data_IF_851291272580
#
_entry.id   IF_851291272580
#
_cell.length_a   1.000
_cell.length_b   1.000
_cell.length_c   1.000
_cell.angle_alpha   90.00
_cell.angle_beta   90.00
_cell.angle_gamma   90.00
#
_symmetry.space_group_name_H-M   'P 1'
#
loop_
_entity.id
_entity.type
_entity.pdbx_description
1 polymer ?
#
# COMPACT_ATOMS: atom_id res chain seq x y z
N UNK A 1 -23.50 12.51 9.72
CA UNK A 1 -22.28 11.86 9.80
C UNK A 1 -22.40 12.96 8.03
N UNK A 2 -21.01 13.40 7.72
CA UNK A 2 -20.86 13.66 6.35
C UNK A 2 -20.58 13.12 5.46
N UNK A 3 -20.96 12.61 3.63
CA UNK A 3 -20.73 11.53 3.05
C UNK A 3 -19.32 11.25 2.92
N UNK A 4 -18.94 12.81 2.76
CA UNK A 4 -17.26 12.36 3.17
C UNK A 4 -16.36 11.77 4.50
N UNK A 5 -16.99 11.92 5.43
CA UNK A 5 -16.37 11.18 6.44
C UNK A 5 -16.70 9.43 6.20
N UNK A 6 -18.80 9.48 5.80
CA UNK A 6 -19.08 8.04 5.24
C UNK A 6 -18.07 6.98 4.75
N UNK A 7 -17.43 7.95 2.88
CA UNK A 7 -16.99 7.28 2.55
C UNK A 7 -15.13 7.09 3.09
N UNK A 8 -14.74 7.82 3.91
CA UNK A 8 -13.47 7.33 4.18
C UNK A 8 -13.70 6.60 5.19
N UNK A 9 -14.30 6.42 6.35
CA UNK A 9 -14.71 5.43 7.42
C UNK A 9 -15.20 4.37 6.38
N UNK A 10 -15.81 3.60 5.28
CA UNK A 10 -16.19 2.35 4.71
C UNK A 10 -14.54 2.38 4.50
N UNK A 11 -14.23 3.19 3.12
CA UNK A 11 -13.00 3.23 2.49
C UNK A 11 -12.25 2.30 3.64
N UNK A 12 -11.87 3.38 4.49
CA UNK A 12 -10.66 2.69 5.39
C UNK A 12 -10.55 1.34 6.20
N UNK A 13 -11.82 0.86 6.31
CA UNK A 13 -12.16 -0.89 6.10
C UNK A 13 -11.66 -1.65 5.51
N UNK A 14 -12.54 -1.22 4.37
CA UNK A 14 -11.85 -2.35 3.06
C UNK A 14 -10.76 -1.95 2.68
N UNK A 15 -9.85 -0.98 2.56
CA UNK A 15 -8.17 -0.66 2.42
C UNK A 15 -7.97 -1.70 3.27
N UNK A 16 -8.12 -1.40 4.80
CA UNK A 16 -7.42 -2.05 5.84
C UNK A 16 -7.62 -3.56 5.92
N UNK A 17 -8.81 -4.24 5.48
CA UNK A 17 -9.04 -5.58 4.87
C UNK A 17 -8.45 -5.89 3.81
N UNK A 18 -7.97 -5.57 2.80
CA UNK A 18 -7.35 -5.95 1.50
C UNK A 18 -5.79 -6.20 2.05
N UNK A 19 -5.52 -4.95 2.70
CA UNK A 19 -3.67 -4.62 3.37
C UNK A 19 -3.61 -5.88 3.99
N UNK A 20 -4.50 -6.08 5.11
CA UNK A 20 -4.56 -7.51 6.27
C UNK A 20 -3.93 -8.54 5.00
N UNK A 21 -5.10 -9.05 4.47
CA UNK A 21 -4.86 -10.19 3.46
C UNK A 21 -3.79 -10.04 2.85
N UNK A 22 -3.87 -9.38 1.97
CA UNK A 22 -2.37 -9.17 1.34
C UNK A 22 -1.07 -9.45 2.09
N UNK A 23 -0.90 -8.77 3.14
CA UNK A 23 -0.14 -8.86 4.27
C UNK A 23 0.31 -10.45 4.50
N UNK A 24 -0.79 -10.96 5.10
CA UNK A 24 -0.74 -12.33 5.32
C UNK A 24 -0.32 -13.28 4.57
N UNK A 25 -0.40 -12.71 3.15
CA UNK A 25 -0.13 -13.47 1.44
C UNK A 25 1.08 -13.60 1.93
N UNK A 26 2.06 -12.24 1.85
CA UNK A 26 3.07 -11.76 1.42
C UNK A 26 3.99 -12.54 2.69
N UNK A 27 3.82 -12.59 4.25
CA UNK A 27 4.38 -13.40 5.22
C UNK A 27 4.27 -14.76 5.13
N UNK A 28 3.54 -15.20 4.53
CA UNK A 28 2.93 -16.80 3.83
C UNK A 28 4.40 -17.39 3.32
N UNK A 29 4.41 -16.42 2.30
CA UNK A 29 5.38 -16.45 0.69
C UNK A 29 6.51 -16.18 1.35
N UNK A 30 7.21 -15.36 1.78
CA UNK A 30 7.97 -15.02 2.36
C UNK A 30 8.38 -16.15 3.64
N UNK A 31 7.80 -16.81 4.48
CA UNK A 31 8.09 -17.99 4.77
C UNK A 31 8.09 -19.61 4.12
N UNK A 32 7.89 -19.68 3.17
CA UNK A 32 7.70 -20.70 2.38
C UNK A 32 8.96 -20.31 1.35
N UNK A 33 9.32 -19.34 0.93
CA UNK A 33 10.81 -18.73 0.49
C UNK A 33 11.93 -19.37 1.35
N UNK A 34 11.95 -19.02 2.69
CA UNK A 34 12.41 -19.00 3.28
C UNK A 34 13.14 -20.59 3.71
N UNK A 35 12.31 -21.10 3.82
CA UNK A 35 12.17 -22.56 4.20
C UNK A 35 12.73 -23.61 2.57
N UNK A 36 12.50 -23.20 1.33
CA UNK A 36 13.04 -23.54 0.14
C UNK A 36 14.21 -23.31 -0.15
N UNK A 37 15.44 -22.60 0.81
CA UNK A 37 16.59 -22.29 1.20
C UNK A 37 17.29 -22.20 -0.42
N UNK A 38 16.99 -21.64 -1.32
CA UNK A 38 17.60 -21.31 -2.69
C UNK A 38 17.97 -19.97 -2.15
N UNK A 39 19.25 -19.81 -1.55
CA UNK A 39 20.32 -18.29 -2.02
C UNK A 39 20.04 -18.24 -3.25
N UNK A 40 19.08 -17.86 -4.23
CA UNK A 40 19.75 -16.73 -5.42
C UNK A 40 19.22 -15.48 -4.56
N UNK A 41 20.22 -14.62 -4.08
CA UNK A 41 20.38 -13.50 -3.78
C UNK A 41 19.63 -13.03 -5.54
N UNK A 42 18.42 -12.87 -5.58
CA UNK A 42 18.11 -11.70 -6.83
C UNK A 42 17.95 -10.08 -6.91
N UNK A 43 18.92 -9.79 -7.93
CA UNK A 43 19.41 -8.47 -7.54
C UNK A 43 17.86 -7.62 -7.70
N UNK A 44 18.23 -7.14 -6.17
CA UNK A 44 16.69 -6.27 -5.81
C UNK A 44 16.72 -4.95 -6.62
N UNK A 45 16.46 -4.65 -7.46
CA UNK A 45 16.17 -3.61 -8.03
C UNK A 45 15.96 -2.01 -7.46
N UNK A 46 17.24 -1.32 -7.38
CA UNK A 46 17.65 -0.18 -6.86
C UNK A 46 16.53 1.22 -7.10
N UNK A 47 16.10 0.92 -8.48
CA UNK A 47 15.92 2.30 -9.44
C UNK A 47 14.47 2.51 -9.63
N UNK A 48 13.50 1.60 -8.85
CA UNK A 48 12.29 1.78 -9.09
C UNK A 48 11.42 2.53 -8.63
N UNK A 49 11.95 3.10 -7.11
CA UNK A 49 10.87 3.81 -6.11
C UNK A 49 10.81 5.43 -6.63
N UNK A 50 11.76 5.95 -6.54
CA UNK A 50 12.10 7.25 -6.98
C UNK A 50 10.45 8.36 -7.34
N UNK A 51 10.00 7.50 -8.88
CA UNK A 51 8.97 7.95 -9.18
C UNK A 51 7.54 8.33 -8.26
N UNK A 52 7.73 7.19 -7.48
CA UNK A 52 6.43 7.09 -6.71
C UNK A 52 7.00 7.84 -5.17
N UNK A 53 8.28 7.87 -4.40
CA UNK A 53 8.52 8.98 -3.84
C UNK A 53 8.40 10.66 -4.82
N UNK A 54 8.51 11.28 -5.82
CA UNK A 54 8.33 11.96 -5.76
C UNK A 54 6.91 12.32 -6.56
N UNK A 55 6.34 11.76 -6.18
CA UNK A 55 4.59 11.89 -6.81
C UNK A 55 4.04 11.99 -5.30
N UNK A 56 4.13 11.18 -4.20
CA UNK A 56 4.15 11.20 -2.74
C UNK A 56 4.55 12.55 -2.25
N UNK A 57 5.59 13.12 -2.61
CA UNK A 57 6.21 14.34 -1.83
C UNK A 57 5.44 15.39 -2.72
N UNK A 58 5.14 15.58 -4.51
CA UNK A 58 4.16 16.55 -4.80
C UNK A 58 2.79 16.66 -4.17
N UNK A 59 1.96 15.74 -4.04
CA UNK A 59 1.09 15.38 -3.52
C UNK A 59 0.89 16.05 -2.04
N UNK A 60 1.31 16.02 -1.08
CA UNK A 60 1.95 16.70 -0.14
C UNK A 60 1.86 17.86 0.36
N UNK A 61 2.66 18.34 -0.97
CA UNK A 61 3.27 19.92 -1.15
C UNK A 61 1.55 20.26 -1.56
N UNK A 62 1.06 20.33 -2.86
CA UNK A 62 -0.44 20.17 -2.86
C UNK A 62 -1.50 20.00 -2.23
N UNK A 63 -1.59 19.26 -1.05
CA UNK A 63 -2.62 19.19 -0.11
C UNK A 63 -2.52 19.86 1.12
N UNK A 64 -1.17 20.30 1.81
CA UNK A 64 -0.80 21.08 2.78
C UNK A 64 -1.10 22.69 2.19
N UNK A 65 -0.12 23.13 1.36
CA UNK A 65 -0.78 24.61 0.53
C UNK A 65 -2.17 24.66 0.09
N UNK A 66 -2.83 23.49 -0.49
CA UNK A 66 -4.28 23.80 -1.03
C UNK A 66 -4.92 23.82 0.80
N UNK A 67 -4.68 23.64 2.10
CA UNK A 67 -5.34 24.11 3.08
C UNK A 67 -5.77 25.77 3.20
N UNK A 68 -4.58 26.11 2.76
CA UNK A 68 -4.82 28.06 2.58
C UNK A 68 -5.75 28.23 1.81
N UNK A 69 -5.84 27.92 0.81
CA UNK A 69 -7.12 28.12 -0.19
C UNK A 69 -8.45 27.58 0.04
N UNK A 70 -8.51 26.32 0.38
CA UNK A 70 -9.81 25.55 0.59
C UNK A 70 -10.05 24.54 1.99
N UNK A 71 -10.97 24.70 2.84
CA UNK A 71 -10.78 23.60 4.04
C UNK A 71 -10.96 22.49 3.67
N UNK A 72 -11.82 21.53 2.14
CA UNK A 72 -11.81 20.37 1.28
C UNK A 72 -10.68 19.39 1.41
N UNK A 73 -9.10 20.53 1.24
CA UNK A 73 -8.02 19.91 1.16
C UNK A 73 -7.91 19.13 2.44
N UNK A 74 -8.34 18.93 3.65
CA UNK A 74 -7.90 18.34 4.66
C UNK A 74 -8.12 16.91 4.61
N UNK A 75 -9.12 16.83 3.78
CA UNK A 75 -9.28 15.50 3.62
C UNK A 75 -8.47 14.52 2.38
N UNK A 76 -7.86 15.45 1.63
CA UNK A 76 -6.71 14.75 0.52
C UNK A 76 -6.00 13.88 1.48
N UNK A 77 -5.40 13.70 2.73
CA UNK A 77 -4.28 13.23 3.78
C UNK A 77 -5.31 12.10 3.61
N UNK A 78 -6.56 11.81 4.69
CA UNK A 78 -7.40 10.62 4.47
C UNK A 78 -7.40 9.59 3.23
N UNK A 79 -7.64 10.52 1.96
CA UNK A 79 -7.69 10.37 0.59
C UNK A 79 -6.63 9.24 0.20
N UNK A 80 -5.28 9.62 0.75
CA UNK A 80 -3.44 9.44 0.20
C UNK A 80 -3.32 8.24 1.23
N UNK A 81 -3.86 7.90 2.20
CA UNK A 81 -3.80 7.01 2.65
C UNK A 81 -4.21 5.79 2.67
N UNK A 82 -5.99 6.04 2.35
CA UNK A 82 -6.68 4.60 1.91
C UNK A 82 -5.94 4.12 0.17
N UNK A 83 -5.97 5.17 -0.48
CA UNK A 83 -5.18 4.63 -2.03
C UNK A 83 -3.82 3.78 -2.00
N UNK A 84 -2.95 4.74 -0.91
CA UNK A 84 -1.61 3.91 -1.00
C UNK A 84 -2.01 2.48 0.34
N UNK A 85 -2.50 2.16 1.48
CA UNK A 85 -2.66 1.24 1.87
C UNK A 85 -3.37 0.23 1.06
N UNK A 86 -4.34 0.89 0.08
CA UNK A 86 -5.19 -0.33 -0.84
C UNK A 86 -4.28 -0.91 -1.86
N UNK A 87 -3.20 -0.38 -2.46
CA UNK A 87 -2.43 -0.22 -3.08
C UNK A 87 -1.04 -1.19 -3.15
N UNK A 88 -0.48 -1.02 -1.71
CA UNK A 88 0.47 -1.74 -1.33
C UNK A 88 -0.19 -3.01 -1.34
N UNK A 89 -1.97 -3.13 -0.40
CA UNK A 89 -2.18 -4.68 -0.09
C UNK A 89 -2.70 -5.20 -1.29
N UNK A 90 -3.18 -4.47 -2.36
CA UNK A 90 -2.85 -5.11 -3.53
C UNK A 90 -2.00 -5.82 -4.52
N UNK A 91 -0.75 -5.00 -4.24
CA UNK A 91 0.79 -5.55 -4.98
C UNK A 91 1.14 -6.89 -4.58
N UNK A 92 0.63 -7.15 -3.31
CA UNK A 92 1.16 -8.79 -2.42
C UNK A 92 0.22 -9.33 -2.95
N UNK A 93 -1.13 -9.19 -3.33
CA UNK A 93 -1.82 -10.39 -4.25
C UNK A 93 -0.93 -10.55 -6.07
N UNK A 94 -0.47 -9.81 -6.23
CA UNK A 94 -0.40 -9.40 -8.14
C UNK A 94 1.47 -10.44 -7.79
N UNK A 95 1.59 -10.21 -7.08
CA UNK A 95 3.18 -10.67 -6.14
C UNK A 95 3.32 -12.53 -6.60
N UNK A 96 4.32 -13.49 -7.44
CA UNK A 96 3.79 -14.36 -7.63
C UNK A 96 3.58 -15.38 -6.53
N UNK A 97 2.69 -16.45 -6.03
CA UNK A 97 2.50 -16.79 -4.83
C UNK A 97 3.62 -18.00 -5.04
N UNK A 98 4.48 -18.97 -3.57
CA UNK A 98 5.30 -19.64 -3.71
C UNK A 98 4.48 -20.55 -2.82
N UNK A 99 4.49 -21.63 -3.80
CA UNK A 99 4.02 -22.98 -3.17
C UNK A 99 4.54 -23.48 -1.97
N UNK A 100 3.91 -23.76 -1.16
CA UNK A 100 4.11 -24.89 0.17
C UNK A 100 4.83 -25.41 0.03
N UNK A 101 6.09 -25.68 0.13
CA UNK A 101 6.91 -27.08 0.81
C UNK A 101 5.85 -28.17 1.15
N UNK A 102 5.98 -29.41 0.77
CA UNK A 102 5.46 -30.64 1.70
C UNK A 102 6.87 -30.80 2.65
N UNK A 103 6.33 -30.96 3.92
CA UNK A 103 6.97 -31.75 4.81
C UNK A 103 7.77 -32.99 4.35
#
# INVERSE_FOLDING_TARGET
MSAITLIITIGSVLATAVFAAGYWRGVQNAINDFRQGETEEAPVPQDGHWGGIALAFALSIVSIAGIGYTPYFVYAGPFLVLVTTFGVGLAFFIEKKVPATKP
#
